data_IF_600864836854
#
_entry.id   IF_600864836854
#
_cell.length_a   1.000
_cell.length_b   1.000
_cell.length_c   1.000
_cell.angle_alpha   90.00
_cell.angle_beta   90.00
_cell.angle_gamma   90.00
#
_symmetry.space_group_name_H-M   'P 1'
#
loop_
_entity.id
_entity.type
_entity.pdbx_description
1 polymer ?
#
# COMPACT_ATOMS: atom_id res chain seq x y z
N UNK A 1 -25.67 12.29 36.72
CA UNK A 1 -25.31 12.81 35.20
C UNK A 1 -24.78 12.32 34.27
N UNK A 2 -25.53 11.70 33.05
CA UNK A 2 -24.98 10.39 31.95
C UNK A 2 -24.80 11.38 30.83
N UNK A 3 -23.45 11.24 30.50
CA UNK A 3 -23.36 12.47 28.78
C UNK A 3 -24.21 11.98 28.21
N UNK A 4 -24.69 12.83 27.65
CA UNK A 4 -25.89 12.29 26.09
C UNK A 4 -25.06 11.63 25.07
N UNK A 5 -25.36 10.44 24.94
CA UNK A 5 -24.73 9.74 23.84
C UNK A 5 -24.81 10.58 22.62
N UNK A 6 -23.90 10.58 22.13
CA UNK A 6 -23.86 11.56 20.30
C UNK A 6 -24.11 10.19 19.47
N UNK A 7 -25.33 10.58 19.09
CA UNK A 7 -25.73 9.92 18.01
C UNK A 7 -24.69 9.62 16.96
N UNK A 8 -24.24 7.78 16.87
CA UNK A 8 -22.75 8.13 16.05
C UNK A 8 -22.97 8.46 14.78
N UNK A 9 -21.92 9.28 13.80
CA UNK A 9 -21.96 9.94 12.82
C UNK A 9 -21.56 8.69 11.46
N UNK A 10 -21.09 7.30 12.43
CA UNK A 10 -21.03 6.31 10.96
C UNK A 10 -21.74 5.80 10.51
N UNK A 11 -23.38 6.21 10.55
CA UNK A 11 -24.32 5.94 9.65
C UNK A 11 -24.34 7.14 8.31
N UNK A 12 -23.84 8.21 8.64
CA UNK A 12 -23.73 9.40 7.48
C UNK A 12 -22.45 9.05 6.91
N UNK A 13 -21.67 8.49 7.14
CA UNK A 13 -20.15 7.71 5.82
C UNK A 13 -20.66 7.31 4.90
N UNK A 14 -20.66 7.16 3.92
CA UNK A 14 -20.23 6.54 2.37
C UNK A 14 -19.32 5.58 2.38
N UNK A 15 -19.65 4.62 2.15
CA UNK A 15 -19.40 3.38 2.14
C UNK A 15 -19.56 2.65 0.50
N UNK A 16 -18.68 1.46 0.25
CA UNK A 16 -19.04 0.60 -0.97
C UNK A 16 -18.87 -0.54 -0.72
N UNK A 17 -19.60 -1.63 -0.99
CA UNK A 17 -20.51 -2.61 -0.79
C UNK A 17 -18.46 -3.63 -1.60
N UNK A 18 -18.36 -4.48 -0.49
CA UNK A 18 -16.78 -5.75 -0.75
C UNK A 18 -17.56 -7.12 -0.42
N UNK A 19 -16.68 -7.95 -0.80
CA UNK A 19 -17.02 -9.18 0.02
C UNK A 19 -15.86 -9.39 0.26
N UNK A 20 -16.18 -10.13 1.37
CA UNK A 20 -15.16 -10.97 2.40
C UNK A 20 -14.01 -11.23 1.57
N UNK A 21 -14.26 -12.34 0.55
CA UNK A 21 -12.93 -12.80 -0.32
C UNK A 21 -12.53 -11.76 -0.78
N UNK A 22 -12.91 -10.69 -1.02
CA UNK A 22 -12.03 -9.43 -1.50
C UNK A 22 -10.60 -9.04 -0.71
N UNK A 23 -10.88 -9.30 0.51
CA UNK A 23 -10.37 -9.35 1.61
C UNK A 23 -8.97 -9.93 2.82
N UNK A 24 -7.94 -9.84 2.12
CA UNK A 24 -6.71 -10.87 2.69
C UNK A 24 -6.39 -10.33 3.86
N UNK A 25 -6.17 -11.23 4.78
CA UNK A 25 -5.00 -10.22 5.73
C UNK A 25 -3.77 -10.86 6.09
N UNK A 26 -2.98 -10.17 5.89
CA UNK A 26 -1.27 -10.45 5.93
C UNK A 26 -0.77 -10.95 7.52
N UNK A 27 -0.44 -11.79 7.45
CA UNK A 27 -0.03 -11.99 9.80
C UNK A 27 1.04 -11.99 9.44
N UNK A 28 1.76 -11.48 9.21
CA UNK A 28 3.23 -11.31 9.60
C UNK A 28 4.08 -10.17 8.50
N UNK A 29 4.93 -9.77 8.67
CA UNK A 29 6.37 -9.03 7.87
C UNK A 29 6.29 -9.54 6.31
N UNK A 30 7.00 -10.77 6.72
CA UNK A 30 7.28 -11.69 5.98
C UNK A 30 6.02 -12.07 4.93
N UNK A 31 4.75 -12.30 5.21
CA UNK A 31 3.68 -12.54 4.69
C UNK A 31 3.27 -11.32 3.43
N UNK A 32 3.44 -9.64 4.21
CA UNK A 32 3.81 -8.64 3.60
C UNK A 32 4.88 -8.50 2.26
N UNK A 33 5.81 -8.62 2.87
CA UNK A 33 7.72 -7.84 1.80
C UNK A 33 6.61 -9.18 0.71
N UNK A 34 6.30 -10.33 0.79
CA UNK A 34 5.98 -11.36 -0.29
C UNK A 34 5.02 -11.14 -0.85
N UNK A 35 3.83 -10.59 -0.60
CA UNK A 35 2.77 -9.87 -1.36
C UNK A 35 2.81 -9.43 -1.85
N UNK A 36 3.71 -7.90 -1.33
CA UNK A 36 3.79 -6.65 -2.20
C UNK A 36 5.28 -6.64 -3.50
N UNK A 37 5.79 -7.49 -3.10
CA UNK A 37 6.78 -8.09 -4.31
C UNK A 37 6.08 -8.68 -5.54
N UNK A 38 5.22 -9.30 -5.06
CA UNK A 38 4.43 -10.29 -6.01
C UNK A 38 3.50 -9.04 -6.84
N UNK A 39 2.91 -8.43 -6.37
CA UNK A 39 1.81 -7.36 -6.97
C UNK A 39 3.04 -6.37 -7.58
N UNK A 40 3.93 -5.64 -7.45
CA UNK A 40 4.92 -4.88 -8.05
C UNK A 40 4.95 -5.88 -9.00
N UNK A 41 5.52 -6.89 -9.09
CA UNK A 41 6.17 -7.80 -10.72
C UNK A 41 4.35 -7.86 -11.14
N UNK A 42 3.43 -8.41 -10.59
CA UNK A 42 2.22 -8.27 -11.84
C UNK A 42 1.68 -6.97 -12.06
N UNK A 43 2.10 -6.09 -11.79
CA UNK A 43 1.36 -4.91 -12.05
C UNK A 43 1.21 -3.92 -13.23
N UNK A 44 0.11 -4.21 -13.92
CA UNK A 44 0.58 -3.69 -15.81
C UNK A 44 -0.06 -2.59 -15.79
N UNK A 45 -0.13 -1.38 -15.23
CA UNK A 45 -0.76 -0.31 -15.35
C UNK A 45 0.01 0.91 -14.09
N UNK A 46 -0.44 0.67 -13.14
CA UNK A 46 -0.06 1.44 -11.75
C UNK A 46 0.92 0.68 -10.60
N UNK A 47 2.02 1.55 -10.16
CA UNK A 47 2.16 0.76 -8.76
C UNK A 47 2.62 2.37 -7.66
N UNK A 48 1.68 2.76 -7.21
CA UNK A 48 1.36 3.52 -6.05
C UNK A 48 1.72 3.60 -4.89
N UNK A 49 3.11 3.54 -4.23
CA UNK A 49 3.50 3.81 -3.25
C UNK A 49 3.42 4.78 -2.12
N UNK A 50 2.64 4.96 -0.94
CA UNK A 50 2.82 6.17 0.05
C UNK A 50 3.41 5.47 0.88
N UNK A 51 4.40 6.31 2.17
CA UNK A 51 5.38 5.83 3.33
C UNK A 51 5.66 7.04 3.55
N UNK A 52 6.11 6.79 4.95
CA UNK A 52 6.52 7.45 5.58
C UNK A 52 7.87 8.02 4.95
N UNK A 53 8.91 6.51 4.97
CA UNK A 53 10.33 7.03 4.68
C UNK A 53 10.16 5.10 3.74
N UNK A 54 11.25 5.55 3.18
CA UNK A 54 12.11 4.11 1.91
C UNK A 54 13.18 4.04 2.83
N UNK A 55 13.71 3.02 3.65
CA UNK A 55 15.07 3.23 4.24
C UNK A 55 15.72 2.74 3.35
N UNK A 56 17.15 3.25 3.38
CA UNK A 56 18.30 2.63 2.75
C UNK A 56 18.78 1.77 3.38
N UNK A 57 18.34 0.60 3.40
CA UNK A 57 18.63 -0.97 3.89
C UNK A 57 18.17 -1.82 2.40
N UNK A 58 19.01 -2.73 3.30
CA UNK A 58 18.35 -4.32 1.97
C UNK A 58 16.91 -4.59 1.87
N UNK A 59 16.01 -3.96 2.72
CA UNK A 59 14.85 -4.29 2.49
C UNK A 59 13.94 -3.10 1.94
N UNK A 60 14.55 -1.74 1.69
CA UNK A 60 14.53 -0.65 1.11
C UNK A 60 14.73 -0.81 -0.73
N UNK A 61 16.11 -1.15 -0.77
CA UNK A 61 16.74 -1.74 -1.66
C UNK A 61 15.85 -3.07 -2.65
N UNK A 62 15.92 -3.75 -2.11
CA UNK A 62 15.09 -5.10 -2.66
C UNK A 62 13.88 -4.52 -3.91
N UNK A 63 12.77 -3.70 -2.47
CA UNK A 63 11.84 -2.45 -3.16
C UNK A 63 11.57 -1.64 -4.31
N UNK A 64 12.73 -0.96 -4.39
CA UNK A 64 13.43 -0.51 -5.39
C UNK A 64 13.98 -1.47 -6.93
N UNK A 65 14.50 -2.44 -6.52
CA UNK A 65 14.80 -2.93 -7.41
C UNK A 65 13.85 -3.75 -8.25
N UNK A 66 13.04 -4.32 -7.15
CA UNK A 66 11.70 -4.77 -8.32
C UNK A 66 10.65 -3.88 -8.87
N UNK A 67 10.86 -2.45 -8.62
CA UNK A 67 9.95 -1.07 -8.99
C UNK A 67 11.02 -1.04 -10.28
N UNK A 68 11.92 -1.05 -10.14
CA UNK A 68 13.05 -0.67 -11.25
C UNK A 68 12.87 -2.02 -12.20
N UNK A 69 12.62 -3.08 -12.12
CA UNK A 69 12.48 -4.46 -13.24
C UNK A 69 11.13 -4.62 -13.67
N UNK A 70 10.12 -4.05 -12.73
CA UNK A 70 8.78 -4.10 -13.18
C UNK A 70 8.64 -2.36 -14.27
N UNK A 71 9.08 -1.39 -14.18
CA UNK A 71 9.35 -0.73 -14.79
C UNK A 71 9.77 -0.82 -16.41
N UNK A 72 11.43 -1.45 -16.39
CA UNK A 72 11.94 -2.17 -17.09
C UNK A 72 11.32 -2.61 -17.97
N UNK A 73 10.36 -4.29 -17.38
CA UNK A 73 9.67 -4.85 -18.26
C UNK A 73 8.36 -4.14 -18.47
N UNK A 74 8.06 -3.33 -18.08
CA UNK A 74 6.71 -2.43 -18.86
C UNK A 74 7.28 -0.88 -18.54
N UNK A 75 7.76 -0.30 -19.98
CA UNK A 75 7.94 0.91 -19.57
C UNK A 75 6.63 2.08 -19.83
N UNK A 76 5.58 1.59 -19.83
CA UNK A 76 4.45 2.51 -19.91
C UNK A 76 3.76 2.20 -18.67
N UNK A 77 4.47 1.64 -17.61
CA UNK A 77 3.71 1.24 -16.18
C UNK A 77 3.67 2.69 -15.28
N UNK A 78 3.27 3.42 -14.76
CA UNK A 78 3.11 4.13 -13.79
C UNK A 78 3.81 4.41 -12.52
N UNK A 79 4.84 4.49 -12.15
CA UNK A 79 5.13 4.35 -11.09
C UNK A 79 5.06 6.12 -10.36
N UNK A 80 4.97 5.52 -8.90
CA UNK A 80 4.81 6.92 -7.83
C UNK A 80 5.24 6.51 -7.03
N UNK A 81 6.45 7.06 -6.14
CA UNK A 81 6.72 6.61 -4.62
C UNK A 81 6.30 8.02 -3.82
N UNK A 82 5.98 8.03 -3.25
CA UNK A 82 5.39 9.31 -2.25
C UNK A 82 6.19 9.02 -0.62
N UNK A 83 7.14 10.14 -0.54
CA UNK A 83 7.60 9.70 0.84
C UNK A 83 7.53 11.24 1.89
N UNK A 84 7.66 11.00 3.52
CA UNK A 84 8.01 12.31 3.74
C UNK A 84 9.14 13.08 3.40
N UNK A 85 9.23 14.51 3.13
CA UNK A 85 10.33 14.96 2.73
C UNK A 85 11.49 15.12 4.09
N UNK A 86 11.19 14.98 5.10
CA UNK A 86 12.04 15.72 6.22
C UNK A 86 12.52 14.26 6.60
N UNK A 87 12.37 13.09 5.73
CA UNK A 87 12.39 11.91 6.38
C UNK A 87 13.04 10.62 4.86
N UNK A 88 12.84 11.78 4.06
CA UNK A 88 13.50 10.85 2.32
C UNK A 88 14.87 11.24 2.89
#
# INVERSE_FOLDING_TARGET
>A
MRAPFRRSTLAALRGFESSGTAITILPSAADYRQTLLAKIAAATRRIYIVALYLQQDEAGQEILDALYAAKAARPALDVVVLVDWFRA
#
